data_IF_600743394768
#
_entry.id   IF_600743394768
#
_cell.length_a   1.000
_cell.length_b   1.000
_cell.length_c   1.000
_cell.angle_alpha   90.00
_cell.angle_beta   90.00
_cell.angle_gamma   90.00
#
_symmetry.space_group_name_H-M   'P 1'
#
loop_
_entity.id
_entity.type
_entity.pdbx_description
1 polymer ?
#
# COMPACT_ATOMS: atom_id res chain seq x y z
N UNK A 1 -12.59 -19.68 20.06
CA UNK A 1 -12.73 -19.06 18.93
C UNK A 1 -12.80 -17.22 19.21
N UNK A 2 -11.65 -16.48 19.19
CA UNK A 2 -11.90 -15.30 19.90
C UNK A 2 -13.55 -14.84 19.24
N UNK A 3 -14.00 -13.97 20.39
CA UNK A 3 -15.41 -13.30 19.62
C UNK A 3 -15.17 -12.42 17.98
N UNK A 4 -14.20 -11.90 17.68
CA UNK A 4 -13.74 -11.66 16.13
C UNK A 4 -13.70 -12.09 14.97
N UNK A 5 -14.02 -13.50 15.33
CA UNK A 5 -14.32 -14.88 13.98
C UNK A 5 -15.47 -15.59 14.41
N UNK A 6 -16.34 -14.84 15.00
CA UNK A 6 -17.61 -15.99 15.59
C UNK A 6 -18.32 -16.02 13.94
N UNK A 7 -18.77 -16.89 13.71
CA UNK A 7 -19.30 -17.35 12.61
C UNK A 7 -21.76 -17.14 13.12
N UNK A 8 -21.92 -16.40 14.63
CA UNK A 8 -22.75 -16.56 15.00
C UNK A 8 -23.44 -14.89 14.32
N UNK A 9 -24.74 -15.57 14.19
CA UNK A 9 -25.43 -14.11 13.68
C UNK A 9 -25.04 -12.77 14.24
N UNK A 10 -25.48 -11.27 13.94
CA UNK A 10 -25.10 -10.05 14.00
C UNK A 10 -26.15 -10.15 15.05
N UNK A 11 -25.74 -9.21 15.96
CA UNK A 11 -27.00 -8.76 17.11
C UNK A 11 -26.42 -7.62 17.52
N UNK A 12 -26.99 -6.49 17.45
CA UNK A 12 -26.96 -4.94 17.69
C UNK A 12 -26.16 -4.74 19.29
N UNK A 13 -25.39 -3.90 19.04
CA UNK A 13 -24.42 -3.72 20.46
C UNK A 13 -24.19 -4.88 20.86
N UNK A 14 -23.95 -5.80 20.40
CA UNK A 14 -23.09 -7.49 21.51
C UNK A 14 -22.39 -7.41 20.62
N UNK A 15 -22.71 -7.83 19.09
CA UNK A 15 -21.67 -8.64 17.70
C UNK A 15 -20.77 -7.33 17.79
N UNK A 16 -19.40 -7.34 18.00
CA UNK A 16 -18.03 -6.58 17.12
C UNK A 16 -18.27 -6.40 15.97
N UNK A 17 -17.98 -5.21 15.24
CA UNK A 17 -18.26 -4.71 13.95
C UNK A 17 -16.77 -4.15 13.94
N UNK A 18 -15.97 -4.96 13.26
CA UNK A 18 -14.29 -4.44 13.21
C UNK A 18 -14.42 -3.72 11.73
N UNK A 19 -13.44 -3.02 12.02
CA UNK A 19 -12.74 -1.68 10.89
C UNK A 19 -12.80 -2.86 9.61
N UNK A 20 -11.55 -3.94 10.08
CA UNK A 20 -10.80 -4.94 8.96
C UNK A 20 -11.53 -6.03 9.05
N UNK A 21 -11.08 -6.83 8.53
CA UNK A 21 -11.32 -8.65 8.85
C UNK A 21 -10.94 -9.38 7.30
N UNK A 22 -10.94 -10.48 7.83
CA UNK A 22 -10.68 -11.86 6.65
C UNK A 22 -11.51 -12.24 6.15
N UNK A 23 -11.64 -12.78 4.91
CA UNK A 23 -12.39 -13.39 4.18
C UNK A 23 -11.71 -14.52 3.92
N UNK A 24 -12.00 -15.77 4.22
CA UNK A 24 -11.71 -16.96 3.47
C UNK A 24 -12.26 -18.55 3.75
N UNK A 25 -11.99 -19.69 2.91
CA UNK A 25 -12.66 -20.46 2.96
C UNK A 25 -11.70 -21.87 2.52
N UNK A 26 -12.40 -22.80 2.83
CA UNK A 26 -11.52 -24.29 2.21
C UNK A 26 -9.89 -24.05 1.05
N UNK A 27 -10.57 -23.25 0.15
CA UNK A 27 -9.66 -23.18 -0.99
C UNK A 27 -8.08 -22.45 -0.26
N UNK A 28 -8.20 -21.58 0.47
CA UNK A 28 -6.77 -21.03 1.26
C UNK A 28 -6.35 -22.13 2.08
N UNK A 29 -7.19 -22.42 2.80
CA UNK A 29 -6.78 -23.59 3.77
C UNK A 29 -6.42 -24.36 2.82
N UNK A 30 -6.97 -25.64 1.77
CA UNK A 30 -6.71 -26.36 1.01
C UNK A 30 -4.75 -25.56 0.69
N UNK A 31 -4.91 -24.75 -0.39
CA UNK A 31 -3.48 -23.81 -1.17
C UNK A 31 -2.65 -23.69 0.23
N UNK A 32 -2.77 -23.59 1.26
CA UNK A 32 -1.72 -23.62 2.46
C UNK A 32 -0.81 -24.84 3.21
N UNK A 33 -2.16 -25.74 3.33
CA UNK A 33 -1.73 -27.50 3.61
C UNK A 33 -0.89 -28.15 2.73
N UNK A 34 -1.68 -27.85 1.13
CA UNK A 34 -0.53 -28.16 0.10
C UNK A 34 0.98 -27.95 -0.16
N UNK A 35 1.25 -26.48 0.23
CA UNK A 35 1.83 -26.08 -0.33
C UNK A 35 3.40 -26.62 1.35
N UNK A 36 2.62 -26.58 2.42
CA UNK A 36 3.23 -27.01 3.35
C UNK A 36 3.76 -28.63 3.63
N UNK A 37 2.44 -29.43 2.98
CA UNK A 37 3.09 -30.97 2.71
C UNK A 37 4.26 -30.96 1.57
N UNK A 38 4.51 -30.11 0.46
CA UNK A 38 5.26 -30.19 -0.23
C UNK A 38 6.65 -29.93 0.14
N UNK A 39 7.03 -29.17 1.59
CA UNK A 39 8.09 -28.74 2.63
C UNK A 39 8.63 -27.56 1.65
N UNK A 40 8.41 -27.01 0.94
CA UNK A 40 9.14 -26.29 -0.01
C UNK A 40 9.02 -25.02 0.97
N UNK A 41 9.57 -24.50 1.96
CA UNK A 41 9.04 -23.19 2.68
C UNK A 41 9.72 -22.02 2.27
N UNK A 42 10.76 -22.02 1.59
CA UNK A 42 11.21 -20.47 0.66
C UNK A 42 10.51 -20.27 -0.54
N UNK A 43 10.49 -18.96 -0.92
CA UNK A 43 10.09 -18.69 -2.22
C UNK A 43 10.76 -19.94 -3.27
N UNK A 44 9.47 -20.10 -4.31
CA UNK A 44 9.28 -21.57 -5.58
C UNK A 44 8.30 -21.49 -6.17
N UNK A 45 7.99 -22.68 -6.38
CA UNK A 45 6.54 -22.61 -7.72
C UNK A 45 5.51 -22.05 -7.59
N UNK A 46 5.05 -22.10 -5.82
CA UNK A 46 3.71 -21.11 -5.20
C UNK A 46 4.03 -19.88 -5.66
N UNK A 47 5.24 -19.30 -5.36
CA UNK A 47 5.75 -18.13 -5.55
C UNK A 47 5.48 -17.37 -7.06
N UNK A 48 6.44 -18.42 -8.11
CA UNK A 48 6.48 -17.69 -9.41
C UNK A 48 4.83 -17.63 -9.61
N UNK A 49 3.91 -18.42 -9.32
CA UNK A 49 2.67 -18.49 -10.16
C UNK A 49 2.14 -17.37 -9.18
N UNK A 50 2.16 -16.74 -8.10
CA UNK A 50 1.83 -15.73 -7.50
C UNK A 50 2.40 -14.76 -8.41
N UNK A 51 3.31 -14.27 -8.04
CA UNK A 51 4.00 -12.96 -9.30
C UNK A 51 3.50 -12.63 -10.50
N UNK A 52 3.59 -13.66 -11.07
CA UNK A 52 2.95 -14.09 -12.73
C UNK A 52 1.24 -13.52 -12.41
N UNK A 53 0.73 -14.25 -12.06
CA UNK A 53 -0.92 -13.94 -12.06
C UNK A 53 -0.77 -12.34 -11.43
N UNK A 54 -0.28 -12.11 -10.07
CA UNK A 54 -0.53 -10.74 -9.59
C UNK A 54 0.22 -9.46 -10.78
N UNK A 55 1.19 -9.89 -11.60
CA UNK A 55 1.98 -9.02 -12.71
C UNK A 55 0.66 -8.74 -13.97
N UNK A 56 -0.26 -9.67 -14.29
CA UNK A 56 -1.11 -10.08 -15.78
C UNK A 56 -2.10 -9.39 -14.67
N UNK A 57 -2.87 -9.17 -13.34
CA UNK A 57 -3.67 -8.78 -12.90
C UNK A 57 -3.93 -7.13 -12.54
N UNK A 58 -2.34 -6.78 -12.80
CA UNK A 58 -2.42 -4.94 -11.97
C UNK A 58 -1.86 -4.48 -14.28
N UNK A 59 -1.64 -5.35 -14.75
CA UNK A 59 -0.93 -5.37 -16.07
C UNK A 59 0.36 -4.60 -16.10
N UNK A 60 1.22 -5.15 -15.34
CA UNK A 60 2.70 -4.59 -14.99
C UNK A 60 3.72 -6.15 -15.46
N UNK A 61 5.35 -5.88 -16.26
CA UNK A 61 5.96 -6.31 -16.65
C UNK A 61 6.23 -8.03 -15.73
N UNK A 62 6.19 -7.28 -14.65
CA UNK A 62 6.68 -8.31 -13.29
C UNK A 62 6.42 -7.93 -12.21
N UNK A 63 6.16 -8.68 -11.57
CA UNK A 63 5.95 -8.93 -9.61
C UNK A 63 6.82 -9.60 -9.30
N UNK A 64 7.17 -9.08 -7.54
CA UNK A 64 8.14 -9.53 -7.21
C UNK A 64 8.15 -9.90 -5.64
N UNK A 65 7.81 -10.82 -5.15
CA UNK A 65 6.73 -11.24 -3.77
C UNK A 65 8.21 -10.86 -2.64
N UNK A 66 7.13 -10.22 -1.63
CA UNK A 66 8.17 -9.79 -0.37
C UNK A 66 7.49 -10.17 0.98
N UNK A 67 7.86 -10.53 2.09
CA UNK A 67 7.68 -10.80 3.28
C UNK A 67 6.44 -9.59 3.94
N UNK A 68 6.50 -8.48 3.36
CA UNK A 68 5.26 -7.18 3.62
C UNK A 68 4.77 -6.38 2.96
N UNK A 69 4.52 -5.42 2.81
CA UNK A 69 3.89 -4.20 2.08
C UNK A 69 5.26 -2.73 2.59
N UNK A 70 4.95 -2.88 3.53
CA UNK A 70 6.46 -2.28 4.49
C UNK A 70 7.80 -2.45 3.74
N UNK A 71 8.40 -3.67 3.35
CA UNK A 71 9.23 -4.27 2.82
C UNK A 71 9.18 -4.17 1.05
N UNK A 72 8.05 -4.07 0.58
CA UNK A 72 7.22 -3.55 -1.01
C UNK A 72 8.23 -2.01 -0.79
N UNK A 73 7.91 -1.39 -0.08
CA UNK A 73 8.20 0.31 -0.52
C UNK A 73 9.55 0.30 -0.13
N UNK A 74 10.42 -0.44 0.97
CA UNK A 74 11.59 0.08 0.88
C UNK A 74 12.68 -0.75 0.10
N UNK A 75 11.91 -2.16 -0.53
CA UNK A 75 12.61 -2.70 -1.65
C UNK A 75 12.35 -1.56 -3.29
N UNK A 76 11.13 -0.94 -3.67
CA UNK A 76 10.58 -0.31 -4.82
C UNK A 76 11.48 0.39 -4.60
N UNK A 77 11.77 1.42 -2.92
CA UNK A 77 12.72 2.93 -3.42
C UNK A 77 13.96 2.55 -2.96
N UNK A 78 14.98 1.73 -2.59
CA UNK A 78 15.96 1.31 -2.57
C UNK A 78 16.93 0.46 -3.81
N UNK A 79 15.51 -0.32 -5.30
CA UNK A 79 16.18 -0.37 -6.13
C UNK A 79 16.02 0.71 -7.30
N UNK A 80 15.63 1.89 -7.20
CA UNK A 80 16.37 3.01 -7.84
C UNK A 80 16.82 3.81 -7.77
N UNK A 81 17.89 3.14 -5.95
CA UNK A 81 19.29 4.00 -5.79
C UNK A 81 20.86 3.06 -6.93
N UNK A 82 20.08 2.15 -7.29
CA UNK A 82 21.14 0.78 -8.04
C UNK A 82 22.04 1.82 -9.23
N UNK A 83 23.32 1.44 -8.79
CA UNK A 83 24.34 1.85 -9.94
C UNK A 83 23.70 0.97 -11.11
N UNK A 84 22.97 0.30 -11.21
CA UNK A 84 22.91 -0.03 -12.59
C UNK A 84 22.19 0.48 -13.74
N UNK A 85 21.43 1.76 -12.92
CA UNK A 85 20.40 2.75 -13.73
C UNK A 85 21.28 3.82 -14.01
N UNK A 86 22.88 4.04 -13.49
CA UNK A 86 23.56 5.18 -14.13
C UNK A 86 23.04 6.38 -13.89
N UNK A 87 22.42 7.30 -14.38
CA UNK A 87 22.86 8.47 -14.79
C UNK A 87 21.55 8.75 -13.90
N UNK A 88 20.48 7.77 -14.16
CA UNK A 88 19.04 7.49 -13.39
C UNK A 88 19.04 7.39 -11.97
N UNK A 89 20.11 6.87 -11.64
CA UNK A 89 20.17 6.37 -10.57
C UNK A 89 20.13 7.44 -8.88
N UNK A 90 19.14 7.20 -7.70
CA UNK A 90 18.55 8.47 -7.08
C UNK A 90 20.27 8.36 -6.23
N UNK A 91 21.01 9.11 -5.54
CA UNK A 91 21.91 9.50 -4.79
C UNK A 91 21.70 9.82 -3.16
N UNK A 92 21.92 10.13 -2.35
CA UNK A 92 22.06 10.45 -0.96
C UNK A 92 21.45 12.41 -1.12
N UNK A 93 20.80 12.61 -0.49
CA UNK A 93 20.03 14.03 -0.64
C UNK A 93 19.42 14.63 -1.85
N UNK A 94 19.30 13.51 -2.54
CA UNK A 94 18.45 13.85 -3.82
C UNK A 94 17.01 13.80 -2.85
N UNK A 95 15.91 14.68 -3.50
CA UNK A 95 14.29 14.89 -2.92
C UNK A 95 13.31 13.90 -3.71
N UNK A 96 12.24 13.14 -2.78
CA UNK A 96 11.41 12.68 -3.15
C UNK A 96 10.28 13.29 -2.33
N UNK A 97 9.25 12.97 -3.22
CA UNK A 97 8.16 13.89 -3.12
C UNK A 97 6.91 12.93 -2.39
N UNK A 98 6.32 13.73 -1.17
CA UNK A 98 5.50 12.40 -0.44
C UNK A 98 4.37 13.24 0.04
N UNK A 99 3.36 12.69 0.86
CA UNK A 99 2.72 13.40 1.53
C UNK A 99 2.55 12.98 3.30
N UNK A 100 2.40 13.74 3.89
CA UNK A 100 2.49 13.80 5.79
C UNK A 100 1.66 13.34 6.14
N UNK A 101 -0.01 13.09 5.32
CA UNK A 101 -0.60 12.59 5.72
C UNK A 101 -0.97 10.78 5.21
N UNK A 102 0.03 9.88 5.68
CA UNK A 102 -0.11 8.34 5.32
C UNK A 102 0.25 7.68 6.16
N UNK A 103 0.84 6.38 5.86
CA UNK A 103 1.37 5.45 6.65
C UNK A 103 2.82 5.59 6.34
N UNK A 104 4.01 5.36 8.04
CA UNK A 104 5.27 5.40 7.67
C UNK A 104 6.01 4.80 6.67
N UNK A 105 5.23 3.81 6.40
CA UNK A 105 6.07 2.79 5.49
C UNK A 105 6.09 3.22 4.07
N UNK A 106 5.39 4.64 3.92
CA UNK A 106 5.46 5.36 2.26
C UNK A 106 6.63 6.08 2.41
N UNK A 107 6.94 6.91 3.42
CA UNK A 107 7.99 7.56 3.29
C UNK A 107 9.07 6.89 4.66
N UNK A 108 9.22 6.36 5.27
CA UNK A 108 9.98 6.08 5.97
C UNK A 108 11.88 5.58 4.91
N UNK A 109 11.26 4.50 3.66
CA UNK A 109 12.02 3.95 2.90
C UNK A 109 13.52 5.52 2.24
N UNK A 110 12.48 6.63 2.19
CA UNK A 110 13.42 8.00 1.62
C UNK A 110 14.67 7.91 2.88
N UNK A 111 13.81 8.58 3.71
CA UNK A 111 14.85 8.74 5.09
C UNK A 111 16.10 7.68 5.11
N UNK A 112 15.67 6.12 5.36
CA UNK A 112 16.34 5.12 5.32
C UNK A 112 17.30 4.89 4.07
N UNK A 113 17.10 5.49 2.71
CA UNK A 113 18.38 5.64 1.87
C UNK A 113 18.89 7.18 1.85
N UNK A 114 18.93 7.85 2.76
CA UNK A 114 19.22 9.30 2.33
C UNK A 114 19.12 10.22 1.78
N UNK A 115 17.85 9.86 1.23
CA UNK A 115 16.85 10.68 0.09
C UNK A 115 16.39 11.93 1.13
N UNK A 116 15.85 12.85 0.84
CA UNK A 116 14.91 14.09 1.45
C UNK A 116 13.81 13.69 0.94
N UNK A 117 12.87 13.49 1.93
CA UNK A 117 11.29 13.60 1.92
C UNK A 117 10.92 14.96 1.76
N UNK A 118 10.37 15.64 0.72
CA UNK A 118 8.89 16.09 0.05
C UNK A 118 7.68 16.55 0.79
N UNK A 119 7.15 17.30 1.69
CA UNK A 119 6.33 17.11 2.09
C UNK A 119 5.06 18.00 1.58
N UNK A 120 4.21 17.64 1.04
CA UNK A 120 3.35 18.19 0.30
C UNK A 120 1.77 17.98 0.89
N UNK A 121 0.80 19.15 0.81
CA UNK A 121 -0.61 18.47 1.33
C UNK A 121 -1.02 18.39 1.15
N UNK A 122 -2.42 17.45 1.41
CA UNK A 122 -3.13 16.95 0.47
C UNK A 122 -4.98 17.75 0.80
N UNK A 123 -5.82 17.24 0.08
CA UNK A 123 -7.34 17.76 -0.05
C UNK A 123 -8.05 17.27 0.77
N UNK A 124 -8.62 17.23 1.42
CA UNK A 124 -10.00 16.64 2.21
C UNK A 124 -11.13 16.44 1.39
N UNK A 125 -12.26 15.50 2.13
CA UNK A 125 -12.60 14.30 0.96
C UNK A 125 -11.96 13.41 0.33
N UNK A 126 -11.02 13.65 -0.56
CA UNK A 126 -10.00 12.74 -1.31
C UNK A 126 -8.95 12.11 -0.46
N UNK A 127 -8.15 12.57 0.29
CA UNK A 127 -7.43 12.44 0.88
C UNK A 127 -6.14 12.32 0.26
N UNK A 128 -6.11 12.41 -0.86
CA UNK A 128 -4.74 12.60 -1.67
C UNK A 128 -4.04 14.15 -2.01
N UNK A 129 -2.89 14.13 -2.32
CA UNK A 129 -2.14 15.11 -2.82
C UNK A 129 -2.85 16.33 -3.23
N UNK A 130 -2.83 17.38 -2.97
CA UNK A 130 -3.35 18.81 -3.28
C UNK A 130 -2.09 19.21 -4.74
N UNK A 131 -2.95 19.10 -5.94
CA UNK A 131 -2.63 19.06 -7.02
C UNK A 131 -1.86 20.53 -7.36
N UNK A 132 -2.07 21.63 -7.16
CA UNK A 132 -1.63 22.91 -6.68
C UNK A 132 0.23 22.82 -6.06
N UNK A 133 -0.23 23.07 -5.11
CA UNK A 133 1.21 22.37 -4.09
C UNK A 133 2.44 21.38 -4.53
N UNK A 134 1.71 20.42 -5.41
CA UNK A 134 2.56 19.38 -5.87
C UNK A 134 3.21 19.54 -7.16
N UNK A 135 3.04 20.62 -8.02
CA UNK A 135 3.66 21.45 -8.71
C UNK A 135 4.81 22.50 -8.50
N UNK A 136 4.50 23.18 -7.24
CA UNK A 136 5.34 23.93 -6.35
C UNK A 136 6.08 23.31 -5.70
N UNK A 137 5.88 21.94 -5.93
CA UNK A 137 6.97 21.24 -4.61
C UNK A 137 8.11 20.56 -5.76
N UNK A 138 8.79 20.62 -7.29
CA UNK A 138 9.61 19.98 -8.16
C UNK A 138 10.68 21.35 -8.05
N UNK A 139 11.94 20.92 -7.63
CA UNK A 139 12.92 21.59 -7.41
C UNK A 139 13.97 20.89 -8.43
N UNK A 140 15.03 21.26 -8.70
CA UNK A 140 16.32 20.34 -9.31
C UNK A 140 17.12 19.18 -8.45
N UNK A 141 16.94 19.39 -7.32
CA UNK A 141 16.74 18.10 -6.55
C UNK A 141 15.52 17.09 -6.80
N UNK A 142 14.86 17.40 -7.03
CA UNK A 142 13.82 16.39 -7.07
C UNK A 142 14.33 14.86 -8.41
N UNK A 143 14.13 13.82 -7.90
CA UNK A 143 14.03 12.80 -8.69
C UNK A 143 13.25 11.74 -8.77
N UNK A 144 12.04 11.73 -7.44
CA UNK A 144 11.03 10.50 -7.26
C UNK A 144 9.87 11.76 -6.69
N UNK A 145 8.50 10.81 -7.30
CA UNK A 145 7.43 10.87 -6.55
C UNK A 145 6.97 9.74 -6.35
N UNK A 146 6.46 9.65 -4.20
CA UNK A 146 6.50 8.14 -3.86
C UNK A 146 5.20 8.46 -2.89
N UNK A 147 3.67 8.02 -3.38
CA UNK A 147 3.34 8.73 -2.83
C UNK A 147 2.27 7.29 -3.02
N UNK A 148 0.70 7.46 -1.21
CA UNK A 148 -0.02 5.98 -1.64
C UNK A 148 -1.38 7.04 -2.22
N UNK A 149 -1.97 5.51 -2.91
CA UNK A 149 -3.16 5.90 -3.09
C UNK A 149 -4.55 5.66 -2.16
N UNK A 150 -4.42 6.85 -1.00
CA UNK A 150 -4.57 6.87 0.76
C UNK A 150 -6.29 6.19 0.61
N UNK A 151 -6.94 4.91 1.20
CA UNK A 151 -7.78 4.41 1.31
C UNK A 151 -8.01 3.86 0.15
N UNK A 152 -7.59 3.35 -0.76
CA UNK A 152 -7.40 2.94 -2.56
C UNK A 152 -7.94 4.39 -3.38
N UNK A 153 -8.29 5.59 -2.61
CA UNK A 153 -8.29 6.33 -4.06
C UNK A 153 -7.05 6.88 -4.29
N UNK A 154 -6.96 7.33 -5.40
CA UNK A 154 -5.89 7.39 -6.26
C UNK A 154 -5.84 8.89 -6.73
N UNK A 155 -4.84 9.22 -6.23
CA UNK A 155 -4.31 10.81 -7.07
C UNK A 155 -4.66 11.23 -8.71
N UNK A 156 -4.60 12.34 -8.86
CA UNK A 156 -4.66 12.63 -10.42
C UNK A 156 -3.47 11.94 -10.67
N UNK A 157 -3.62 10.86 -11.55
CA UNK A 157 -2.36 10.23 -12.33
C UNK A 157 -1.96 10.34 -13.57
N UNK A 158 -2.64 11.30 -14.42
CA UNK A 158 -2.91 12.35 -15.39
C UNK A 158 -1.57 13.10 -15.13
N UNK A 159 -2.12 14.33 -14.26
CA UNK A 159 -0.60 15.41 -13.60
C UNK A 159 0.11 14.82 -13.05
N UNK A 160 0.20 13.77 -12.44
CA UNK A 160 1.84 13.02 -11.64
C UNK A 160 2.51 12.32 -12.94
N UNK A 161 2.14 12.04 -13.74
CA UNK A 161 2.32 11.46 -14.84
C UNK A 161 3.52 12.48 -15.41
N UNK A 162 2.25 13.29 -16.09
CA UNK A 162 2.91 14.61 -17.20
C UNK A 162 4.39 14.98 -16.20
N UNK A 163 3.46 15.83 -15.09
CA UNK A 163 5.14 15.76 -14.05
C UNK A 163 6.18 15.12 -14.06
N UNK A 164 6.11 14.19 -13.99
CA UNK A 164 7.17 13.02 -14.14
C UNK A 164 7.77 12.94 -15.14
N UNK A 165 7.09 12.72 -16.33
CA UNK A 165 7.56 12.74 -18.01
C UNK A 165 8.66 14.25 -18.27
N UNK A 166 7.73 14.90 -17.79
CA UNK A 166 8.23 16.58 -18.58
C UNK A 166 9.22 16.73 -17.13
N UNK A 167 9.48 16.76 -16.08
CA UNK A 167 11.06 16.89 -15.03
C UNK A 167 11.65 15.03 -15.10
N UNK A 168 11.52 14.65 -16.10
CA UNK A 168 12.71 13.33 -15.86
C UNK A 168 12.48 12.32 -14.41
N UNK A 169 11.37 12.43 -13.70
CA UNK A 169 11.31 11.88 -12.31
C UNK A 169 10.86 10.25 -12.39
N UNK A 170 11.31 9.37 -11.22
CA UNK A 170 10.92 8.35 -11.00
C UNK A 170 9.23 8.43 -10.48
N UNK A 171 8.40 7.81 -10.71
CA UNK A 171 7.28 7.60 -10.16
C UNK A 171 6.75 6.07 -9.30
N UNK A 172 6.88 6.12 -8.35
CA UNK A 172 6.76 4.88 -6.89
C UNK A 172 5.36 5.03 -6.89
N UNK A 173 3.78 4.37 -7.06
CA UNK A 173 2.59 4.44 -6.73
C UNK A 173 2.66 3.08 -5.85
N UNK A 174 2.48 3.56 -4.22
CA UNK A 174 2.49 3.10 -3.05
C UNK A 174 0.64 2.47 -2.99
N UNK A 175 0.28 1.21 -3.41
CA UNK A 175 -0.84 0.63 -4.16
C UNK A 175 -1.02 -0.14 -2.74
N UNK A 176 -0.54 0.15 -1.77
CA UNK A 176 -1.29 -1.08 -0.08
C UNK A 176 -2.29 -0.70 -0.45
N UNK A 177 -3.62 -0.28 -0.72
CA UNK A 177 -5.00 0.06 -0.41
C UNK A 177 -5.65 0.05 -1.20
N UNK A 178 -5.12 -0.15 -2.52
CA UNK A 178 -5.41 0.08 -3.55
C UNK A 178 -6.06 -0.86 -5.08
N UNK A 179 -5.36 -2.07 -4.42
CA UNK A 179 -5.21 -3.62 -5.06
C UNK A 179 -7.09 -3.57 -6.23
N UNK A 180 -7.08 -3.34 -7.15
CA UNK A 180 -8.22 -3.88 -8.06
C UNK A 180 -8.86 -2.58 -8.43
N UNK A 181 -8.59 -1.06 -7.67
CA UNK A 181 -8.95 0.06 -8.08
C UNK A 181 -8.55 0.32 -9.32
N UNK A 182 -8.82 1.23 -10.44
CA UNK A 182 -8.80 1.74 -11.51
C UNK A 182 -8.74 3.30 -11.86
N UNK A 183 -8.14 3.74 -12.78
CA UNK A 183 -8.29 5.23 -13.11
C UNK A 183 -8.61 5.39 -14.34
N UNK A 184 -9.43 5.81 -15.52
CA UNK A 184 -9.89 5.64 -16.68
C UNK A 184 -9.93 4.59 -17.00
N UNK A 185 -10.41 3.79 -16.57
CA UNK A 185 -10.03 1.96 -16.70
C UNK A 185 -8.65 1.49 -16.68
N UNK A 186 -7.65 2.00 -16.27
CA UNK A 186 -6.81 1.58 -15.99
C UNK A 186 -6.28 0.67 -14.66
N UNK A 187 -5.72 -0.30 -13.97
CA UNK A 187 -5.44 -0.73 -12.88
C UNK A 187 -4.45 0.22 -12.23
N UNK A 188 -4.91 0.51 -10.97
CA UNK A 188 -3.56 1.11 -10.01
C UNK A 188 -2.36 0.11 -9.96
N UNK A 189 -1.31 0.63 -9.98
CA UNK A 189 -0.20 0.34 -9.86
C UNK A 189 0.22 0.29 -11.59
N UNK A 190 -0.06 0.46 -12.20
CA UNK A 190 0.21 0.32 -13.85
C UNK A 190 0.55 1.44 -14.08
N UNK A 191 0.46 3.06 -13.98
CA UNK A 191 0.81 4.17 -13.93
C UNK A 191 2.48 4.19 -13.63
N UNK A 192 2.63 3.61 -12.29
CA UNK A 192 4.13 4.38 -12.27
C UNK A 192 5.46 3.57 -12.87
N UNK A 193 6.17 3.84 -12.80
CA UNK A 193 7.67 2.99 -12.72
C UNK A 193 7.87 1.61 -12.32
N UNK A 194 7.89 1.92 -11.01
CA UNK A 194 7.69 0.37 -9.78
C UNK A 194 6.03 0.94 -8.94
N UNK A 195 6.00 0.16 -8.66
CA UNK A 195 4.51 0.19 -7.24
C UNK A 195 4.54 -1.08 -6.80
N UNK A 196 3.94 -0.93 -5.42
CA UNK A 196 4.00 -1.76 -4.04
C UNK A 196 2.42 -2.29 -3.95
N UNK A 197 2.11 -3.52 -3.40
CA UNK A 197 1.35 -4.02 -2.79
C UNK A 197 1.49 -4.50 -0.96
N UNK A 198 0.45 -4.62 -0.79
CA UNK A 198 0.46 -5.15 0.82
C UNK A 198 -0.42 -6.70 0.55
N UNK A 199 -0.30 -7.63 1.69
CA UNK A 199 -1.29 -8.69 1.84
C UNK A 199 -1.20 -9.09 3.07
N UNK A 200 -0.83 -8.08 4.00
CA UNK A 200 -1.22 -8.26 5.55
C UNK A 200 -2.77 -7.92 5.90
N UNK A 201 -3.40 -8.70 6.42
CA UNK A 201 -5.06 -9.30 6.88
C UNK A 201 -6.03 -7.85 6.68
N UNK A 202 -5.74 -6.87 6.24
CA UNK A 202 -7.06 -5.71 6.20
C UNK A 202 -6.77 -5.23 4.99
N UNK A 203 -6.15 -5.60 4.00
CA UNK A 203 -5.89 -5.21 2.59
C UNK A 203 -7.16 -5.92 1.64
N UNK A 204 -7.07 -5.46 0.21
CA UNK A 204 -7.81 -6.49 -0.95
C UNK A 204 -7.73 -8.26 -0.77
N UNK A 205 -6.99 -8.55 -0.66
CA UNK A 205 -6.44 -10.25 0.15
C UNK A 205 -5.25 -10.21 0.38
N UNK A 206 -5.22 -11.44 1.43
CA UNK A 206 -4.00 -11.20 2.15
C UNK A 206 -3.60 -13.09 2.10
N UNK A 207 -2.12 -12.66 2.56
CA UNK A 207 -0.77 -13.94 2.26
C UNK A 207 -0.64 -14.20 3.97
N UNK A 208 -1.52 -13.88 4.84
CA UNK A 208 -1.34 -13.57 6.39
C UNK A 208 -0.02 -12.71 6.36
N UNK A 209 1.13 -12.80 6.33
CA UNK A 209 2.31 -11.36 6.15
C UNK A 209 2.49 -11.38 4.31
N UNK A 210 2.45 -10.39 3.77
CA UNK A 210 3.27 -10.28 2.93
C UNK A 210 3.08 -8.60 1.89
N UNK A 211 3.95 -9.19 0.63
CA UNK A 211 3.87 -7.75 -0.30
C UNK A 211 4.04 -8.49 -1.33
N UNK A 212 4.41 -6.94 -1.97
CA UNK A 212 5.04 -7.13 -3.87
C UNK A 212 5.83 -5.79 -3.81
N UNK A 213 6.63 -5.94 -4.73
CA UNK A 213 6.81 -5.03 -6.02
C UNK A 213 6.54 -5.30 -7.32
N UNK A 214 5.84 -4.26 -7.75
CA UNK A 214 5.33 -4.68 -9.63
C UNK A 214 7.00 -3.64 -10.18
N UNK A 215 6.54 -4.15 -11.75
CA UNK A 215 7.64 -3.52 -12.03
C UNK A 215 7.11 -2.99 -13.89
N UNK A 216 7.44 -1.62 -14.04
CA UNK A 216 7.05 -1.79 -15.80
C UNK A 216 8.34 -2.09 -16.66
N UNK A 217 9.81 -2.34 -16.20
CA UNK A 217 10.17 -2.07 -16.99
C UNK A 217 11.12 -3.58 -16.62
N UNK A 218 11.85 -4.52 -17.93
CA UNK A 218 12.62 -5.88 -17.34
C UNK A 218 13.94 -5.12 -16.99
N UNK A 219 14.39 -4.00 -16.96
CA UNK A 219 15.93 -3.24 -16.45
C UNK A 219 15.87 -3.07 -15.36
N UNK A 220 14.36 -2.89 -14.55
CA UNK A 220 14.71 -2.99 -13.23
C UNK A 220 14.59 -3.70 -12.42
N UNK A 221 14.19 -5.38 -12.83
CA UNK A 221 13.87 -6.69 -12.69
C UNK A 221 15.40 -6.71 -11.57
N UNK A 222 16.46 -6.81 -12.33
CA UNK A 222 17.85 -6.96 -11.67
C UNK A 222 18.49 -6.26 -10.22
N UNK A 223 17.83 -4.99 -10.02
CA UNK A 223 18.34 -4.27 -9.31
C UNK A 223 17.01 -4.93 -8.30
N UNK A 224 15.62 -5.30 -8.49
CA UNK A 224 14.82 -5.59 -7.38
C UNK A 224 15.04 -6.72 -6.68
N UNK A 225 15.77 -8.12 -7.73
CA UNK A 225 15.65 -8.96 -7.19
C UNK A 225 17.27 -9.25 -6.25
N UNK A 226 17.86 -8.41 -6.62
CA UNK A 226 19.42 -8.43 -6.02
C UNK A 226 18.75 -7.74 -4.89
N UNK A 227 18.71 -6.53 -4.43
CA UNK A 227 18.68 -5.84 -3.12
C UNK A 227 17.22 -6.74 -2.27
N UNK A 228 16.38 -7.82 -3.16
CA UNK A 228 15.52 -8.16 -2.27
C UNK A 228 16.58 -9.86 -1.76
N UNK A 229 17.38 -10.18 -2.25
CA UNK A 229 18.46 -11.34 -2.50
C UNK A 229 19.68 -11.23 -1.76
N UNK A 230 19.67 -10.44 -0.65
CA UNK A 230 20.77 -10.22 -0.22
C UNK A 230 21.99 -9.50 -0.70
N UNK A 231 21.71 -8.29 -2.00
CA UNK A 231 22.08 -7.88 -2.99
C UNK A 231 23.29 -9.10 -4.14
N UNK A 232 22.91 -10.35 -4.03
CA UNK A 232 23.08 -11.17 -4.93
C UNK A 232 23.23 -10.35 -6.66
N UNK A 233 24.73 -10.61 -7.32
CA UNK A 233 24.34 -10.59 -8.74
C UNK A 233 23.58 -12.09 -9.80
N UNK A 234 23.95 -13.02 -9.35
CA UNK A 234 23.41 -14.19 -9.78
C UNK A 234 22.06 -13.67 -9.67
N UNK A 235 21.20 -14.28 -10.47
CA UNK A 235 19.45 -14.45 -11.14
C UNK A 235 19.04 -15.63 -10.97
N UNK A 236 19.92 -16.93 -10.77
CA UNK A 236 19.24 -18.14 -10.61
C UNK A 236 18.39 -18.38 -9.77
N UNK A 237 16.97 -19.13 -10.64
CA UNK A 237 15.99 -19.29 -9.71
C UNK A 237 16.38 -20.22 -7.90
N UNK A 238 15.84 -19.99 -6.94
CA UNK A 238 16.04 -20.44 -5.84
C UNK A 238 16.26 -22.09 -6.05
N UNK A 239 17.35 -23.02 -5.39
CA UNK A 239 17.50 -24.09 -5.81
C UNK A 239 17.93 -24.61 -7.06
N UNK A 240 18.13 -23.95 -8.29
CA UNK A 240 18.58 -24.07 -9.55
C UNK A 240 20.27 -23.39 -9.73
N UNK A 241 21.06 -24.20 -9.91
CA UNK A 241 22.40 -23.49 -10.13
C UNK A 241 22.85 -23.33 -11.75
N UNK A 242 23.31 -22.52 -11.96
CA UNK A 242 23.79 -22.03 -13.55
C UNK A 242 22.83 -22.27 -14.60
N UNK A 243 21.59 -21.58 -14.40
CA UNK A 243 20.78 -21.12 -15.26
C UNK A 243 20.85 -20.08 -15.86
N UNK A 244 22.40 -19.72 -15.77
CA UNK A 244 22.54 -18.26 -16.82
C UNK A 244 23.87 -19.03 -17.44
N UNK A 245 24.38 -19.56 -17.37
CA UNK A 245 25.33 -20.08 -18.04
C UNK A 245 26.62 -19.97 -18.30
N UNK A 246 27.04 -19.40 -17.18
CA UNK A 246 27.94 -18.39 -16.47
C UNK A 246 28.53 -17.76 -15.59
N UNK A 247 28.27 -19.48 -14.49
CA UNK A 247 28.81 -19.48 -13.28
C UNK A 247 30.08 -18.81 -13.05
N UNK A 248 30.79 -19.82 -13.57
CA UNK A 248 32.63 -19.30 -13.77
C UNK A 248 33.33 -18.63 -14.80
N UNK A 249 32.71 -17.80 -15.07
CA UNK A 249 33.10 -17.10 -16.63
C UNK A 249 33.14 -15.59 -16.21
N UNK A 250 32.81 -15.10 -15.10
CA UNK A 250 32.56 -13.38 -14.76
C UNK A 250 33.66 -13.03 -14.14
N UNK A 251 34.27 -12.08 -14.41
CA UNK A 251 34.89 -11.30 -13.82
C UNK A 251 34.48 -9.95 -13.34
N UNK A 252 33.77 -9.89 -11.52
CA UNK A 252 33.42 -8.95 -11.00
C UNK A 252 34.10 -8.44 -9.68
N UNK A 253 34.13 -6.82 -10.16
CA UNK A 253 34.98 -6.40 -8.78
C UNK A 253 36.13 -6.29 -8.87
N UNK A 254 37.03 -6.65 -7.68
CA UNK A 254 37.95 -7.24 -7.53
C UNK A 254 38.08 -8.96 -6.75
N UNK A 255 37.12 -9.61 -7.09
CA UNK A 255 37.12 -11.09 -7.04
C UNK A 255 38.09 -11.55 -8.38
N UNK A 256 38.97 -12.73 -7.68
CA UNK A 256 39.46 -13.47 -8.95
C UNK A 256 38.44 -14.34 -10.17
N UNK A 257 39.27 -14.36 -11.23
CA UNK A 257 38.66 -14.62 -12.79
C UNK A 257 37.94 -15.79 -12.33
N UNK A 258 36.31 -16.17 -12.72
CA UNK A 258 36.26 -17.51 -12.08
C UNK A 258 35.46 -17.56 -11.17
N UNK A 259 35.22 -16.36 -10.09
CA UNK A 259 34.99 -17.06 -9.22
C UNK A 259 33.30 -16.80 -9.28
N UNK A 260 33.03 -17.84 -8.12
CA UNK A 260 31.16 -18.42 -8.71
C UNK A 260 30.70 -17.06 -8.58
N UNK A 261 29.38 -16.91 -9.29
CA UNK A 261 28.44 -15.98 -9.31
C UNK A 261 27.44 -15.80 -8.26
N UNK A 262 27.05 -16.93 -7.88
CA UNK A 262 25.99 -17.19 -7.39
C UNK A 262 26.46 -16.56 -5.74
N UNK A 263 27.58 -16.51 -5.07
CA UNK A 263 28.56 -16.17 -4.11
C UNK A 263 28.78 -14.73 -4.38
N UNK A 264 28.64 -13.25 -5.46
CA UNK A 264 28.88 -12.54 -6.13
C UNK A 264 27.95 -11.28 -5.25
N UNK A 265 28.10 -10.67 -4.61
CA UNK A 265 26.98 -9.48 -4.39
C UNK A 265 27.86 -8.32 -5.11
N UNK A 266 26.34 -7.40 -5.78
CA UNK A 266 27.06 -5.95 -6.69
C UNK A 266 25.96 -4.87 -5.99
N UNK A 267 24.85 -5.26 -4.77
CA UNK A 267 24.55 -4.49 -3.88
C UNK A 267 25.09 -4.94 -2.26
N UNK A 268 24.54 -3.65 -1.46
CA UNK A 268 24.24 -4.46 -0.33
C UNK A 268 22.64 -3.97 0.23
N UNK A 269 22.30 -5.41 0.21
CA UNK A 269 20.77 -5.50 -0.25
C UNK A 269 20.50 -6.74 1.46
N UNK A 270 19.13 -6.92 0.91
CA UNK A 270 18.34 -7.58 2.30
C UNK A 270 17.92 -8.86 1.60
N UNK A 271 17.29 -9.40 2.97
CA UNK A 271 16.43 -11.04 2.93
C UNK A 271 15.19 -10.44 3.19
N UNK A 272 14.21 -10.21 1.72
CA UNK A 272 12.73 -9.69 1.65
C UNK A 272 11.77 -10.75 1.43
N UNK A 273 12.40 -11.77 0.99
CA UNK A 273 11.33 -13.01 0.48
C UNK A 273 9.97 -13.21 1.37
N UNK A 274 9.53 -13.73 0.74
CA UNK A 274 8.31 -14.53 1.37
C UNK A 274 8.40 -15.87 0.94
N UNK A 275 7.36 -16.61 1.65
CA UNK A 275 7.81 -18.23 1.74
C UNK A 275 6.36 -18.70 1.17
N UNK A 276 6.37 -19.74 0.65
CA UNK A 276 5.87 -20.33 -0.68
C UNK A 276 3.92 -21.09 -0.25
N UNK A 277 4.41 -21.23 1.34
CA UNK A 277 3.01 -21.26 1.90
C UNK A 277 1.75 -19.98 1.73
N UNK A 278 2.85 -18.71 1.93
CA UNK A 278 2.06 -17.57 1.94
C UNK A 278 1.54 -17.50 0.37
N UNK A 279 2.74 -17.25 -0.69
CA UNK A 279 2.28 -17.62 -1.83
C UNK A 279 0.74 -18.24 -2.71
N UNK A 280 0.98 -19.58 -2.06
CA UNK A 280 -0.02 -20.29 -2.39
C UNK A 280 -1.51 -19.91 -1.67
N UNK A 281 -1.72 -19.37 -0.70
CA UNK A 281 -2.53 -18.40 0.24
C UNK A 281 -3.46 -17.34 -1.16
N UNK A 282 -1.67 -16.76 -1.46
CA UNK A 282 -1.68 -15.16 -2.26
C UNK A 282 -2.74 -16.25 -3.60
N UNK A 283 -2.57 -17.09 -4.21
CA UNK A 283 -3.11 -17.62 -5.23
C UNK A 283 -4.06 -17.88 -5.23
N UNK A 284 -5.16 -18.56 -4.15
CA UNK A 284 -6.51 -18.92 -3.71
C UNK A 284 -7.65 -17.43 -3.40
N UNK A 285 -6.15 -16.38 -3.08
CA UNK A 285 -7.37 -15.29 -2.48
C UNK A 285 -7.60 -14.50 -4.06
N UNK A 286 -6.39 -14.37 -4.85
CA UNK A 286 -6.94 -13.79 -6.41
C UNK A 286 -7.44 -14.11 -7.03
N UNK A 287 -8.10 -15.39 -6.90
CA UNK A 287 -9.38 -16.09 -7.27
C UNK A 287 -10.70 -15.14 -6.83
N UNK A 288 -10.90 -14.75 -5.66
CA UNK A 288 -12.01 -14.27 -5.18
C UNK A 288 -11.88 -12.36 -4.83
N UNK A 289 -10.53 -12.24 -5.83
CA UNK A 289 -9.92 -10.79 -5.57
C UNK A 289 -11.93 -9.89 -6.18
N UNK A 290 -12.07 -10.12 -7.54
CA UNK A 290 -13.04 -9.38 -8.00
C UNK A 290 -14.31 -9.17 -6.82
N UNK A 291 -15.10 -10.37 -6.51
CA UNK A 291 -16.23 -10.33 -5.66
C UNK A 291 -15.67 -9.68 -4.07
N UNK A 292 -14.09 -9.46 -3.86
CA UNK A 292 -14.15 -8.49 -3.20
C UNK A 292 -14.13 -7.15 -3.07
N UNK A 293 -13.62 -6.96 -3.94
CA UNK A 293 -13.62 -5.23 -4.96
C UNK A 293 -15.01 -5.44 -4.91
N UNK A 294 -15.55 -5.58 -5.30
CA UNK A 294 -17.41 -5.18 -5.94
C UNK A 294 -18.19 -4.91 -4.32
N UNK A 295 -18.11 -6.17 -3.02
CA UNK A 295 -18.46 -5.87 -1.81
C UNK A 295 -17.87 -4.64 -1.45
N UNK A 296 -16.48 -4.09 -1.57
CA UNK A 296 -15.82 -2.69 -1.00
C UNK A 296 -16.73 -1.85 -1.51
N UNK A 297 -17.10 -1.88 -2.63
CA UNK A 297 -17.41 -0.67 -3.64
C UNK A 297 -19.25 -0.18 -3.11
N UNK A 298 -19.70 -1.68 -2.89
CA UNK A 298 -20.89 -1.60 -2.60
C UNK A 298 -21.44 -1.27 -0.79
N UNK A 299 -20.53 -1.71 -0.29
CA UNK A 299 -20.42 -1.06 1.45
C UNK A 299 -20.23 0.16 1.39
N UNK A 300 -18.88 0.86 0.55
CA UNK A 300 -18.96 1.92 0.96
C UNK A 300 -20.09 3.02 0.38
N UNK A 301 -20.70 2.61 -0.94
CA UNK A 301 -21.77 3.27 -1.47
C UNK A 301 -22.68 3.16 -0.62
N UNK A 302 -22.91 2.52 0.25
CA UNK A 302 -24.03 1.90 1.24
C UNK A 302 -23.98 3.18 2.26
N UNK A 303 -22.90 3.10 3.03
CA UNK A 303 -22.36 3.70 4.36
C UNK A 303 -22.39 5.48 3.49
N UNK A 304 -21.85 5.68 2.25
CA UNK A 304 -22.30 7.21 1.96
C UNK A 304 -23.30 7.19 1.38
N UNK A 305 -24.31 6.95 1.07
CA UNK A 305 -25.89 7.25 0.63
C UNK A 305 -26.37 7.40 2.26
N UNK A 306 -26.21 6.39 3.27
CA UNK A 306 -26.77 6.27 4.73
C UNK A 306 -26.42 7.65 5.71
N UNK A 307 -25.44 8.26 5.36
CA UNK A 307 -24.37 9.53 5.93
C UNK A 307 -24.56 10.33 5.23
N UNK A 308 -25.14 10.73 4.43
CA UNK A 308 -25.58 12.05 3.59
C UNK A 308 -26.63 13.18 4.12
N UNK A 309 -27.19 12.91 5.15
CA UNK A 309 -27.85 13.57 6.61
C UNK A 309 -27.12 14.16 7.00
N UNK A 310 -25.80 13.91 7.24
CA UNK A 310 -24.79 14.00 8.22
C UNK A 310 -23.72 15.06 7.58
N UNK A 311 -23.83 15.42 6.08
CA UNK A 311 -22.76 16.19 6.23
C UNK A 311 -22.70 17.48 6.08
N UNK A 312 -23.82 17.66 6.82
CA UNK A 312 -23.73 19.19 7.81
C UNK A 312 -22.56 19.44 9.18
N UNK A 313 -22.46 18.16 9.56
CA UNK A 313 -21.32 17.49 10.53
C UNK A 313 -19.96 17.31 10.29
N UNK A 314 -19.81 16.38 8.84
CA UNK A 314 -18.63 15.54 8.29
C UNK A 314 -18.49 16.14 6.73
N UNK A 315 -17.58 16.32 6.60
CA UNK A 315 -16.65 15.91 5.10
C UNK A 315 -16.39 14.43 5.28
N UNK A 316 -17.87 14.23 3.92
CA UNK A 316 -17.89 12.86 3.86
C UNK A 316 -16.89 12.85 2.43
N UNK A 317 -16.19 11.38 2.31
CA UNK A 317 -15.12 11.25 1.22
C UNK A 317 -15.85 10.89 -0.13
N UNK A 318 -14.30 11.50 -1.20
CA UNK A 318 -15.06 11.54 -2.74
C UNK A 318 -14.06 10.77 -3.28
N UNK A 319 -14.43 10.14 -4.68
CA UNK A 319 -13.63 9.67 -5.61
C UNK A 319 -13.14 10.36 -6.35
N UNK A 320 -11.80 10.47 -6.49
CA UNK A 320 -10.87 11.26 -7.68
C UNK A 320 -11.78 11.22 -9.03
N UNK A 321 -11.96 12.25 -9.66
CA UNK A 321 -12.62 12.28 -10.72
C UNK A 321 -11.55 11.56 -12.20
N UNK A 322 -12.79 10.70 -12.46
CA UNK A 322 -12.02 9.27 -13.37
C UNK A 322 -11.95 8.09 -12.78
N UNK A 323 -11.90 8.05 -11.42
CA UNK A 323 -11.36 6.67 -10.60
C UNK A 323 -12.62 5.78 -10.59
N UNK A 324 -12.03 4.67 -9.86
CA UNK A 324 -13.26 3.47 -9.97
C UNK A 324 -12.16 2.91 -8.60
N UNK A 325 -12.26 3.32 -7.41
CA UNK A 325 -11.50 2.74 -6.09
C UNK A 325 -12.10 1.83 -5.76
N UNK A 326 -11.07 0.51 -4.81
CA UNK A 326 -11.53 -0.54 -4.75
C UNK A 326 -11.95 -0.69 -3.01
N UNK A 327 -11.42 0.89 -2.52
CA UNK A 327 -11.86 1.37 -1.12
C UNK A 327 -11.51 0.73 -0.03
N UNK A 328 -10.33 0.54 0.50
CA UNK A 328 -9.73 0.73 1.76
C UNK A 328 -10.79 0.65 2.71
N UNK A 329 -11.29 1.62 2.93
CA UNK A 329 -11.84 2.40 4.17
C UNK A 329 -12.52 3.60 3.95
N UNK A 330 -13.46 3.84 4.50
CA UNK A 330 -14.45 5.24 4.65
C UNK A 330 -14.01 6.22 5.81
N UNK A 331 -13.73 7.53 5.44
CA UNK A 331 -13.00 8.20 6.25
C UNK A 331 -14.66 9.30 6.21
N UNK A 332 -14.03 10.09 7.48
CA UNK A 332 -15.34 10.93 8.28
C UNK A 332 -14.22 12.03 8.54
N UNK A 333 -14.03 13.12 7.74
CA UNK A 333 -13.60 14.27 8.90
C UNK A 333 -14.51 15.22 9.79
N UNK A 334 -14.67 15.70 10.63
CA UNK A 334 -15.20 16.08 11.11
C UNK A 334 -14.95 17.83 10.77
N UNK A 335 -16.25 18.58 10.63
CA UNK A 335 -16.38 20.35 10.22
C UNK A 335 -16.02 20.67 11.25
N UNK A 336 -15.62 22.18 11.07
CA UNK A 336 -14.81 22.78 12.57
C UNK A 336 -16.30 23.41 13.13
N UNK A 337 -17.57 23.48 13.40
CA UNK A 337 -18.57 23.76 13.38
C UNK A 337 -19.26 22.72 14.14
N UNK A 338 -19.21 21.17 14.33
CA UNK A 338 -19.12 19.87 14.48
C UNK A 338 -19.52 19.92 16.20
N UNK A 339 -20.67 19.98 16.81
CA UNK A 339 -20.83 19.65 18.12
C UNK A 339 -20.31 19.04 19.20
N UNK A 340 -19.52 17.61 18.40
CA UNK A 340 -18.91 16.95 19.16
C UNK A 340 -17.54 16.62 18.98
N UNK A 341 -16.63 17.04 19.29
CA UNK A 341 -15.06 16.45 19.03
C UNK A 341 -15.14 14.96 18.59
N UNK A 342 -13.90 14.43 18.09
CA UNK A 342 -13.61 13.45 17.26
C UNK A 342 -13.35 12.14 18.21
N UNK A 343 -12.87 12.26 19.47
CA UNK A 343 -12.64 11.76 20.49
C UNK A 343 -14.05 11.38 21.05
N UNK A 344 -14.68 11.72 21.37
CA UNK A 344 -16.50 11.51 21.93
C UNK A 344 -17.12 10.70 20.72
N UNK A 345 -17.16 10.93 19.54
CA UNK A 345 -17.84 10.24 18.73
C UNK A 345 -16.98 8.86 18.66
N UNK A 346 -15.87 8.69 18.68
CA UNK A 346 -14.89 7.60 18.62
C UNK A 346 -15.46 6.65 19.75
N UNK A 347 -15.13 7.51 21.13
CA UNK A 347 -15.48 6.27 22.56
C UNK A 347 -17.13 6.13 22.40
N UNK A 348 -18.37 6.59 21.74
CA UNK A 348 -19.67 6.67 21.80
C UNK A 348 -19.91 5.28 20.88
N UNK A 349 -18.98 5.12 19.55
CA UNK A 349 -18.91 4.29 18.68
C UNK A 349 -18.44 2.82 19.28
N UNK A 350 -16.98 2.84 19.61
CA UNK A 350 -16.62 1.75 20.37
C UNK A 350 -17.38 1.35 22.09
N UNK A 351 -18.39 2.23 22.74
CA UNK A 351 -19.26 1.65 23.23
C UNK A 351 -20.34 1.12 23.19
N UNK A 352 -20.65 0.94 21.00
CA UNK A 352 -21.97 0.21 20.60
C UNK A 352 -20.99 -0.84 19.77
N UNK A 353 -19.65 -1.24 20.29
CA UNK A 353 -19.23 -2.19 19.41
C UNK A 353 -18.76 -1.99 18.08
N UNK A 354 -18.58 -0.89 17.78
CA UNK A 354 -17.80 -0.09 16.52
C UNK A 354 -17.23 0.46 16.40
N UNK A 355 -16.10 -0.40 15.93
CA UNK A 355 -14.72 -0.11 15.89
C UNK A 355 -14.53 1.32 14.80
N UNK A 356 -13.03 2.03 15.31
CA UNK A 356 -12.51 2.71 14.36
C UNK A 356 -11.33 2.70 13.96
N UNK A 357 -11.01 3.47 13.22
CA UNK A 357 -8.98 3.94 13.19
C UNK A 357 -8.86 5.29 12.96
N UNK A 358 -7.89 5.89 13.17
CA UNK A 358 -7.46 6.80 12.37
C UNK A 358 -6.89 6.85 10.93
N UNK A 359 -6.42 8.19 10.44
CA UNK A 359 -6.12 8.50 9.16
C UNK A 359 -4.71 7.89 9.10
N UNK A 360 -4.17 6.76 9.12
CA UNK A 360 -2.81 6.38 9.40
C UNK A 360 -2.08 6.89 10.37
N UNK A 361 -1.11 7.36 10.34
CA UNK A 361 -0.22 8.07 11.39
C UNK A 361 -0.99 9.53 11.30
N UNK A 362 -1.52 9.88 10.97
CA UNK A 362 -2.25 11.40 10.64
C UNK A 362 -1.28 12.42 9.84
N UNK A 363 -0.59 13.05 10.59
CA UNK A 363 0.47 13.95 10.34
C UNK A 363 2.28 13.42 10.67
N UNK A 364 2.72 13.04 9.96
CA UNK A 364 4.25 12.49 10.02
C UNK A 364 5.07 13.26 10.77
N UNK A 365 4.59 14.52 10.67
CA UNK A 365 5.66 15.34 10.70
C UNK A 365 5.63 15.34 12.42
N UNK A 366 4.89 15.19 13.09
CA UNK A 366 4.27 15.42 14.64
C UNK A 366 4.54 13.86 15.09
N UNK A 367 4.85 13.22 14.69
CA UNK A 367 5.17 11.52 15.16
C UNK A 367 6.81 11.39 15.48
N UNK A 368 6.86 11.28 16.98
CA UNK A 368 8.30 11.28 17.38
C UNK A 368 9.51 11.09 16.77
N UNK A 369 9.15 9.68 15.77
CA UNK A 369 10.15 9.18 15.11
C UNK A 369 10.36 10.13 13.85
N UNK A 370 9.55 11.12 13.26
CA UNK A 370 10.19 12.26 12.28
C UNK A 370 10.18 13.35 12.45
N UNK A 371 11.12 13.78 14.05
CA UNK A 371 11.21 15.26 14.61
C UNK A 371 12.46 15.34 14.38
N UNK A 372 13.06 16.52 13.79
CA UNK A 372 13.91 16.11 12.94
C UNK A 372 15.06 15.72 12.26
N UNK A 373 14.56 14.77 11.66
CA UNK A 373 14.73 14.14 10.46
C UNK A 373 15.00 15.40 9.65
N UNK A 374 15.69 14.72 8.06
CA UNK A 374 16.00 16.13 7.19
C UNK A 374 14.76 15.90 6.18
N UNK A 375 14.24 17.13 6.39
CA UNK A 375 12.66 17.34 5.04
C UNK A 375 12.70 18.96 4.44
N UNK A 376 12.24 18.57 3.48
CA UNK A 376 11.53 20.37 2.59
C UNK A 376 9.75 20.16 2.86
N UNK A 377 9.35 20.54 3.45
CA UNK A 377 7.62 20.97 3.51
C UNK A 377 7.50 22.20 2.29
N UNK A 378 6.41 22.33 1.40
CA UNK A 378 5.76 22.77 1.08
C UNK A 378 4.55 23.35 1.52
N UNK A 379 4.66 25.04 1.48
CA UNK A 379 3.76 25.62 2.53
C UNK A 379 3.37 25.02 3.91
N UNK A 380 1.88 25.81 4.34
CA UNK A 380 1.90 25.18 5.51
C UNK A 380 0.62 23.60 5.30
N UNK A 381 1.29 22.67 5.90
CA UNK A 381 0.08 20.96 6.01
C UNK A 381 -1.27 21.61 6.63
N UNK A 382 -2.31 22.13 6.03
CA UNK A 382 -3.51 22.63 7.29
C UNK A 382 -4.31 21.67 7.12
N UNK A 383 -4.41 21.31 5.77
CA UNK A 383 -5.63 19.84 5.89
C UNK A 383 -4.74 19.10 6.03
N UNK A 384 -3.82 17.99 6.08
CA UNK A 384 -2.84 17.34 6.99
C UNK A 384 -3.27 17.30 8.25
N UNK A 385 -3.34 18.27 9.68
CA UNK A 385 -3.34 18.62 10.52
C UNK A 385 -4.53 18.41 10.91
N UNK A 386 -5.63 19.12 10.08
CA UNK A 386 -7.09 18.71 10.48
C UNK A 386 -7.74 17.12 9.97
N UNK A 387 -7.10 16.48 8.96
CA UNK A 387 -7.16 15.17 8.91
C UNK A 387 -6.89 14.09 9.95
N UNK A 388 -5.21 14.55 10.65
CA UNK A 388 -5.08 14.42 12.08
C UNK A 388 -5.69 14.42 13.10
N UNK A 389 -6.53 15.56 13.30
CA UNK A 389 -6.98 16.20 14.61
C UNK A 389 -8.73 15.32 14.09
N UNK A 390 -9.26 15.66 13.48
CA UNK A 390 -10.68 15.00 13.11
C UNK A 390 -11.20 13.93 11.87
N UNK A 391 -10.10 13.48 11.64
CA UNK A 391 -10.69 12.45 10.83
C UNK A 391 -10.36 10.97 11.53
N UNK A 392 -11.71 9.83 11.43
CA UNK A 392 -11.71 8.73 11.85
C UNK A 392 -12.14 7.76 10.61
N UNK A 393 -11.65 6.53 10.39
CA UNK A 393 -12.05 5.88 9.14
C UNK A 393 -13.20 4.62 9.78
N UNK A 394 -13.68 4.09 9.68
CA UNK A 394 -15.13 3.20 9.28
C UNK A 394 -14.52 1.74 8.54
N UNK A 395 -15.04 1.00 9.03
CA UNK A 395 -15.12 -0.40 7.82
C UNK A 395 -15.41 -0.75 6.57
N UNK A 396 -15.14 -0.97 5.39
CA UNK A 396 -15.86 -1.65 4.57
C UNK A 396 -15.95 -2.95 3.43
N UNK A 397 -14.80 -3.96 4.63
CA UNK A 397 -14.09 -4.61 4.40
C UNK A 397 -15.77 -6.06 3.69
N UNK A 398 -15.05 -7.14 2.96
CA UNK A 398 -16.37 -7.54 2.32
C UNK A 398 -16.86 -8.31 3.37
N UNK A 399 -16.64 -8.91 4.22
CA UNK A 399 -17.70 -9.43 5.33
C UNK A 399 -18.30 -8.74 6.19
N UNK A 400 -18.53 -7.11 5.88
CA UNK A 400 -19.88 -6.73 6.52
C UNK A 400 -21.10 -7.20 5.68
N UNK A 401 -21.95 -7.18 6.48
CA UNK A 401 -23.51 -7.00 6.47
C UNK A 401 -24.19 -5.76 6.06
N UNK A 402 -25.02 -5.76 5.58
CA UNK A 402 -25.92 -4.63 5.42
C UNK A 402 -26.69 -4.78 6.62
N UNK A 403 -26.96 -4.87 7.50
CA UNK A 403 -27.56 -4.90 8.86
C UNK A 403 -26.60 -4.80 10.11
N UNK A 404 -24.94 -4.72 9.73
CA UNK A 404 -23.69 -4.10 10.52
C UNK A 404 -23.62 -2.92 9.79
N UNK A 405 -23.64 -2.13 8.51
CA UNK A 405 -23.58 -1.06 8.12
C UNK A 405 -24.88 0.02 8.60
N UNK A 406 -26.56 -0.62 8.38
CA UNK A 406 -27.65 -0.05 9.10
C UNK A 406 -26.80 0.23 10.74
N UNK A 407 -26.57 -0.57 11.30
CA UNK A 407 -26.28 -0.67 12.76
C UNK A 407 -25.25 0.78 12.66
N UNK A 408 -24.21 0.88 11.80
CA UNK A 408 -22.88 1.64 12.28
C UNK A 408 -24.24 3.22 11.84
N UNK A 409 -24.69 3.30 10.68
CA UNK A 409 -25.52 4.79 10.34
C UNK A 409 -26.14 5.16 11.21
N UNK A 410 -27.06 4.30 11.47
CA UNK A 410 -28.23 4.61 12.81
C UNK A 410 -27.33 5.01 14.27
N UNK A 411 -26.46 4.12 14.41
CA UNK A 411 -25.58 4.44 15.72
C UNK A 411 -24.85 6.30 15.48
N UNK A 412 -24.22 6.06 13.99
CA UNK A 412 -23.85 7.80 14.21
C UNK A 412 -24.65 9.32 13.92
N UNK A 413 -25.88 8.82 13.35
CA UNK A 413 -27.33 9.74 13.48
C UNK A 413 -27.58 9.84 14.93
N UNK A 414 -27.45 8.61 15.76
CA UNK A 414 -28.06 9.24 17.47
C UNK A 414 -26.97 9.72 17.97
N UNK A 415 -25.75 9.40 17.47
CA UNK A 415 -24.62 9.95 18.56
C UNK A 415 -24.59 11.87 17.56
N UNK A 416 -25.04 11.72 17.00
CA UNK A 416 -24.95 13.19 16.09
C UNK A 416 -26.19 14.20 16.68
N UNK A 417 -27.23 13.89 16.72
CA UNK A 417 -28.47 14.36 17.19
C UNK A 417 -28.49 14.33 18.77
N UNK A 418 -28.06 13.83 19.59
CA UNK A 418 -27.74 14.17 21.16
C UNK A 418 -27.13 15.67 21.36
#
# INVERSE_FOLDING_TARGET
MNERHSTAPFNPGKTYIPVWGKVFGKEEISAAVGAALEFWLTAGPHTEKFEKLLAQRVGMRAAFMVNSGSSANLLALTSLTSKTLGSKAMKPGDEVITVAAGFPTTVTPILQNSLIPVYVDIDLATYVVNEEKLQEAISPNTKAIMMAHTLGNPMNLDLVRDLCQKNNLWFIEDCCDALGGTYKGKHLGSFGDVSTLSFYPAHHITTGEGGAVLSKRVAYKRAIESFRDWGRDCWCPTGCDNTCEKRFSWKLGELPEGYDHKYTYSHIGYNLKSGDIQAAIGVAQLDRLDSFIDKRKENWKYLREGLKPLEKYFILPEATIGSEPSWFGFALTLREDSPLTRGKIVEALEERRIATRQLFAGNLLRQPAFIGTPRRVIADLVNTDIAMERTFILGVWPGLSFEMLDYVIDSLHKIMET
#
